data_IF_594238601165
#
_entry.id   IF_594238601165
#
_cell.length_a   1.000
_cell.length_b   1.000
_cell.length_c   1.000
_cell.angle_alpha   90.00
_cell.angle_beta   90.00
_cell.angle_gamma   90.00
#
_symmetry.space_group_name_H-M   'P 1'
#
loop_
_entity.id
_entity.type
_entity.pdbx_description
1 polymer ?
#
# COMPACT_ATOMS: atom_id res chain seq x y z
N UNK A 1 53.02 -13.37 -4.82
CA UNK A 1 52.95 -12.99 -3.57
C UNK A 1 52.36 -11.51 -2.95
N UNK A 2 51.75 -11.29 -2.30
CA UNK A 2 51.12 -10.42 -1.81
C UNK A 2 51.74 -10.00 -0.48
N UNK A 3 52.23 -8.45 -0.25
CA UNK A 3 52.77 -8.22 1.05
C UNK A 3 51.31 -6.71 1.41
N UNK A 4 51.25 -6.85 2.74
CA UNK A 4 50.36 -5.83 3.35
C UNK A 4 51.08 -4.86 3.60
N UNK A 5 50.57 -3.59 4.39
CA UNK A 5 51.03 -1.98 4.75
C UNK A 5 52.02 -2.80 6.20
N UNK A 6 51.76 -3.91 6.54
CA UNK A 6 52.90 -4.49 7.78
C UNK A 6 53.73 -5.43 7.81
N UNK A 7 53.80 -5.07 6.42
CA UNK A 7 55.04 -6.46 6.02
C UNK A 7 54.61 -7.87 6.10
N UNK A 8 53.46 -7.98 6.10
CA UNK A 8 53.26 -9.60 6.24
C UNK A 8 53.15 -10.13 5.04
N UNK A 9 53.52 -11.26 4.87
CA UNK A 9 53.93 -11.81 3.32
C UNK A 9 53.01 -12.83 3.23
N UNK A 10 52.06 -13.34 1.70
CA UNK A 10 51.17 -14.26 1.86
C UNK A 10 51.65 -14.46 0.18
N UNK A 11 51.26 -16.25 -0.22
CA UNK A 11 52.02 -16.42 -1.18
C UNK A 11 50.04 -16.93 -2.00
N UNK A 12 50.31 -16.54 -2.86
CA UNK A 12 48.41 -17.01 -3.65
C UNK A 12 49.04 -17.62 -5.24
N UNK A 13 48.39 -18.63 -5.59
CA UNK A 13 48.55 -19.45 -6.80
C UNK A 13 46.84 -19.33 -7.50
N UNK A 14 46.85 -18.78 -8.60
CA UNK A 14 45.63 -19.01 -9.46
C UNK A 14 45.97 -19.78 -10.44
N UNK A 15 44.67 -20.29 -11.43
CA UNK A 15 44.48 -20.73 -12.17
C UNK A 15 43.64 -20.29 -13.56
N UNK A 16 44.31 -20.67 -14.55
CA UNK A 16 43.01 -19.56 -15.87
C UNK A 16 42.54 -20.80 -16.42
N UNK A 17 41.54 -21.24 -17.19
CA UNK A 17 41.43 -21.82 -17.78
C UNK A 17 40.75 -21.26 -19.14
N UNK A 18 41.34 -21.42 -20.31
CA UNK A 18 41.09 -20.98 -21.51
C UNK A 18 39.71 -21.41 -22.48
N UNK A 19 38.72 -21.03 -22.42
CA UNK A 19 37.90 -21.73 -23.72
C UNK A 19 37.60 -20.48 -24.49
N UNK A 20 37.24 -20.83 -25.64
CA UNK A 20 36.69 -20.24 -27.06
C UNK A 20 35.45 -19.88 -26.71
N UNK A 21 35.65 -18.52 -27.20
CA UNK A 21 33.83 -17.52 -27.69
C UNK A 21 34.32 -16.09 -28.17
N UNK A 22 33.19 -15.05 -28.35
CA UNK A 22 33.36 -14.57 -28.77
C UNK A 22 33.68 -12.75 -27.82
N UNK A 23 33.73 -13.37 -27.01
CA UNK A 23 34.01 -12.74 -25.41
C UNK A 23 34.68 -13.01 -24.86
N UNK A 24 35.70 -12.47 -23.57
CA UNK A 24 36.26 -13.33 -22.74
C UNK A 24 36.37 -12.41 -21.65
N UNK A 25 35.82 -12.86 -20.74
CA UNK A 25 35.65 -12.15 -19.32
C UNK A 25 36.22 -13.23 -18.55
N UNK A 26 37.60 -12.20 -17.51
CA UNK A 26 38.04 -13.47 -16.58
C UNK A 26 37.66 -12.85 -15.52
N UNK A 27 37.09 -13.59 -14.53
CA UNK A 27 37.01 -13.71 -13.04
C UNK A 27 37.88 -14.54 -12.33
N UNK A 28 38.14 -13.82 -11.56
CA UNK A 28 39.70 -14.75 -10.25
C UNK A 28 38.86 -14.75 -8.86
N UNK A 29 38.47 -16.11 -9.01
CA UNK A 29 38.09 -16.07 -7.41
C UNK A 29 38.98 -16.97 -6.41
N UNK A 30 39.12 -16.11 -5.06
CA UNK A 30 40.00 -16.95 -3.99
C UNK A 30 38.85 -18.31 -3.34
N UNK A 31 39.21 -19.17 -3.51
CA UNK A 31 38.19 -20.10 -2.45
C UNK A 31 38.98 -20.74 -1.49
N UNK A 32 39.66 -20.47 -0.48
CA UNK A 32 40.22 -20.42 0.69
C UNK A 32 41.73 -20.08 0.82
N UNK A 33 41.79 -19.75 2.17
CA UNK A 33 43.05 -19.25 3.63
C UNK A 33 43.12 -17.78 3.57
N UNK A 34 42.21 -17.13 3.88
CA UNK A 34 41.90 -16.13 4.94
C UNK A 34 41.58 -14.91 4.25
N UNK A 35 41.16 -13.87 4.42
CA UNK A 35 40.90 -13.10 4.00
C UNK A 35 42.10 -12.25 3.52
N UNK A 36 41.70 -11.92 2.09
CA UNK A 36 42.64 -11.10 1.07
C UNK A 36 43.46 -10.02 1.27
N UNK A 37 42.00 -9.35 2.39
CA UNK A 37 42.03 -7.81 2.60
C UNK A 37 41.03 -7.66 3.43
N UNK A 38 40.50 -6.53 4.36
CA UNK A 38 39.45 -6.29 5.32
C UNK A 38 38.27 -6.32 4.41
N UNK A 39 36.76 -6.78 4.53
CA UNK A 39 35.67 -7.12 4.26
C UNK A 39 34.98 -6.09 4.01
N UNK A 40 34.99 -5.38 2.81
CA UNK A 40 34.49 -4.11 3.04
C UNK A 40 32.79 -4.70 1.70
N UNK A 41 31.75 -4.55 2.93
CA UNK A 41 30.86 -4.56 2.33
C UNK A 41 30.30 -3.33 1.34
N UNK A 42 30.69 -2.34 1.51
CA UNK A 42 30.47 -1.30 0.11
C UNK A 42 30.98 -1.58 -1.13
N UNK A 43 30.33 -1.24 -2.25
CA UNK A 43 30.39 -1.46 -3.67
C UNK A 43 31.35 -3.20 -3.96
N UNK A 44 30.53 -4.49 -2.87
CA UNK A 44 31.26 -5.49 -3.36
C UNK A 44 30.48 -6.39 -3.46
N UNK A 45 29.22 -5.85 -4.09
CA UNK A 45 28.15 -6.64 -5.45
C UNK A 45 29.32 -7.16 -6.40
N UNK A 46 28.84 -8.78 -6.62
CA UNK A 46 30.18 -9.12 -7.68
C UNK A 46 28.83 -9.54 -8.76
N UNK A 47 29.45 -10.57 -9.67
CA UNK A 47 28.37 -11.61 -10.75
C UNK A 47 28.41 -12.76 -9.99
N UNK A 48 26.71 -12.57 -10.28
CA UNK A 48 25.77 -12.08 -11.58
C UNK A 48 25.05 -11.25 -10.86
N UNK A 49 24.96 -10.88 -9.48
CA UNK A 49 24.62 -10.20 -8.97
C UNK A 49 24.47 -8.33 -9.38
N UNK A 50 25.76 -8.34 -10.00
CA UNK A 50 26.26 -6.82 -10.62
C UNK A 50 25.29 -6.61 -11.82
N UNK A 51 24.63 -7.71 -12.26
CA UNK A 51 24.10 -7.50 -13.49
C UNK A 51 22.53 -6.82 -13.55
N UNK A 52 22.74 -5.63 -14.70
CA UNK A 52 21.13 -4.58 -14.79
C UNK A 52 19.59 -5.66 -14.56
N UNK A 53 20.17 -6.80 -15.14
CA UNK A 53 18.63 -7.59 -15.35
C UNK A 53 18.32 -8.18 -13.92
N UNK A 54 19.12 -8.47 -13.20
CA UNK A 54 19.12 -9.47 -12.23
C UNK A 54 18.77 -8.57 -11.05
N UNK A 55 17.24 -9.72 -10.30
CA UNK A 55 16.97 -8.70 -8.98
C UNK A 55 17.91 -9.20 -7.95
N UNK A 56 18.64 -7.74 -7.13
CA UNK A 56 20.11 -8.47 -6.42
C UNK A 56 19.10 -8.18 -4.80
N UNK A 57 19.60 -9.55 -4.02
CA UNK A 57 18.64 -9.25 -2.81
C UNK A 57 19.71 -9.35 -1.91
N UNK A 58 20.15 -8.11 -1.10
CA UNK A 58 20.83 -8.16 0.53
C UNK A 58 20.08 -8.84 1.81
N UNK A 59 20.41 -8.84 2.83
CA UNK A 59 19.48 -8.99 4.04
C UNK A 59 19.61 -8.18 4.94
N UNK A 60 18.19 -8.84 5.73
CA UNK A 60 18.06 -7.90 6.88
C UNK A 60 17.53 -9.26 8.09
N UNK A 61 18.12 -9.15 9.17
CA UNK A 61 17.55 -9.58 10.73
C UNK A 61 15.92 -9.54 10.20
N UNK A 62 15.42 -10.88 10.25
CA UNK A 62 13.58 -10.89 10.66
C UNK A 62 13.14 -10.24 11.14
N UNK A 63 13.72 -9.86 12.71
CA UNK A 63 12.81 -9.31 13.89
C UNK A 63 13.50 -7.88 13.73
N UNK A 64 14.59 -7.65 13.51
CA UNK A 64 14.99 -5.90 13.91
C UNK A 64 15.06 -5.23 12.73
N UNK A 65 14.69 -5.92 11.17
CA UNK A 65 14.95 -5.09 9.73
C UNK A 65 16.46 -4.35 9.85
N UNK A 66 17.24 -5.00 10.61
CA UNK A 66 18.80 -4.30 10.86
C UNK A 66 19.06 -5.01 9.52
N UNK A 67 20.04 -4.19 9.13
CA UNK A 67 20.91 -4.88 7.86
C UNK A 67 21.83 -5.43 8.17
N UNK A 68 22.16 -6.80 7.45
CA UNK A 68 23.28 -7.69 7.91
C UNK A 68 24.55 -7.38 7.63
N UNK A 69 25.76 -7.46 8.28
CA UNK A 69 27.01 -7.03 8.16
C UNK A 69 27.40 -7.62 6.82
N UNK A 70 27.31 -8.73 6.88
CA UNK A 70 27.63 -9.67 5.43
C UNK A 70 26.83 -8.98 4.00
N UNK A 71 25.87 -8.21 4.18
CA UNK A 71 24.83 -7.92 2.81
C UNK A 71 25.96 -7.06 2.23
N UNK A 72 25.94 -7.51 1.10
CA UNK A 72 27.07 -6.55 0.09
C UNK A 72 26.23 -5.60 -0.02
N UNK A 73 26.32 -4.43 -0.78
CA UNK A 73 25.82 -3.24 -0.71
C UNK A 73 26.44 -2.15 -2.23
N UNK A 74 26.03 -1.73 -2.97
CA UNK A 74 26.49 -0.99 -3.83
C UNK A 74 27.37 0.76 -3.69
N UNK A 75 27.33 1.24 -4.86
CA UNK A 75 27.10 1.02 -5.98
C UNK A 75 28.09 -0.21 -6.85
N UNK A 76 27.28 -0.85 -7.82
CA UNK A 76 28.43 -2.04 -8.82
C UNK A 76 29.00 -1.12 -9.45
N UNK A 77 29.84 -2.04 -9.93
CA UNK A 77 30.96 -1.43 -10.62
C UNK A 77 30.89 -0.92 -11.65
N UNK A 78 29.70 -0.80 -12.11
CA UNK A 78 29.10 0.37 -12.82
C UNK A 78 28.08 1.23 -12.90
N UNK A 79 28.18 1.24 -11.58
CA UNK A 79 27.69 2.85 -10.77
C UNK A 79 26.06 2.64 -10.71
N UNK A 80 25.60 1.62 -10.92
CA UNK A 80 23.96 1.27 -10.54
C UNK A 80 23.73 0.74 -8.84
N UNK A 81 22.93 1.47 -8.91
CA UNK A 81 22.13 1.11 -7.46
C UNK A 81 21.83 -0.41 -7.83
N UNK A 82 22.79 -1.11 -6.17
CA UNK A 82 22.39 -2.39 -6.12
C UNK A 82 22.71 -2.39 -4.96
N UNK A 83 22.28 -3.62 -3.50
CA UNK A 83 21.01 -4.62 -3.87
C UNK A 83 19.50 -3.50 -4.68
N UNK A 84 18.73 -4.28 -5.28
CA UNK A 84 16.97 -4.04 -5.40
C UNK A 84 16.09 -3.94 -4.40
N UNK A 85 16.44 -4.63 -3.64
CA UNK A 85 15.88 -5.14 -2.09
C UNK A 85 16.42 -5.86 -1.50
N UNK A 86 16.49 -5.89 -0.11
CA UNK A 86 16.76 -6.77 0.98
C UNK A 86 15.44 -7.48 1.54
N UNK A 87 15.81 -8.93 1.83
CA UNK A 87 14.88 -9.98 2.48
C UNK A 87 15.27 -10.48 3.83
N UNK A 88 14.15 -11.16 4.84
CA UNK A 88 14.72 -11.44 5.91
C UNK A 88 15.43 -12.70 6.01
N UNK A 89 16.05 -13.01 6.57
CA UNK A 89 17.33 -14.13 7.09
C UNK A 89 17.36 -14.20 8.21
N UNK A 90 18.40 -15.07 9.14
CA UNK A 90 18.70 -15.59 10.31
C UNK A 90 16.92 -16.24 10.41
N UNK A 91 16.28 -17.10 9.47
CA UNK A 91 15.04 -17.90 9.62
C UNK A 91 15.51 -19.37 9.68
N UNK A 92 14.29 -20.04 10.43
CA UNK A 92 14.48 -21.25 10.18
C UNK A 92 14.55 -22.13 8.70
N UNK A 93 14.26 -23.36 8.55
CA UNK A 93 13.90 -24.43 7.30
C UNK A 93 13.32 -24.90 8.09
N UNK A 94 11.91 -25.68 7.45
CA UNK A 94 11.71 -26.96 7.77
C UNK A 94 12.56 -28.44 7.87
N UNK A 95 14.00 -28.18 7.01
CA UNK A 95 14.72 -29.50 6.85
C UNK A 95 15.93 -28.96 8.34
N UNK A 96 15.35 -27.37 9.05
CA UNK A 96 16.60 -27.57 10.12
C UNK A 96 15.53 -26.84 11.08
N UNK A 97 14.70 -27.09 11.67
CA UNK A 97 13.65 -26.54 12.51
C UNK A 97 14.39 -26.32 14.04
N UNK A 98 14.61 -24.91 14.41
CA UNK A 98 15.78 -24.29 15.78
C UNK A 98 16.72 -24.42 15.33
N UNK A 99 17.61 -23.95 13.84
CA UNK A 99 18.20 -23.42 13.21
C UNK A 99 17.97 -21.85 12.89
N UNK A 100 18.64 -20.50 13.48
CA UNK A 100 18.66 -19.89 12.96
C UNK A 100 19.53 -19.68 12.03
N UNK A 101 18.96 -19.65 10.00
CA UNK A 101 20.58 -19.98 8.79
C UNK A 101 20.29 -18.46 8.97
N UNK A 102 21.57 -17.94 8.67
CA UNK A 102 21.80 -16.88 8.32
C UNK A 102 22.38 -16.56 6.97
N UNK A 103 22.03 -15.65 6.11
CA UNK A 103 23.08 -14.92 5.27
C UNK A 103 22.17 -14.62 3.72
N UNK A 104 22.37 -13.90 2.75
CA UNK A 104 21.90 -13.29 1.83
C UNK A 104 21.08 -14.82 0.72
N UNK A 105 21.60 -16.00 0.88
CA UNK A 105 21.11 -17.33 0.42
C UNK A 105 19.92 -17.86 1.43
N UNK A 106 19.88 -17.04 2.49
CA UNK A 106 18.62 -17.17 3.10
C UNK A 106 17.53 -16.54 3.03
N UNK A 107 18.17 -14.71 2.53
CA UNK A 107 16.81 -13.91 2.07
C UNK A 107 16.90 -13.77 0.96
N UNK A 108 17.13 -14.51 -0.02
CA UNK A 108 16.88 -14.62 -1.71
C UNK A 108 15.83 -15.36 -1.97
N UNK A 109 15.33 -17.15 -1.11
CA UNK A 109 14.56 -17.89 -1.42
C UNK A 109 13.20 -16.89 -0.93
N UNK A 110 12.94 -15.66 0.06
CA UNK A 110 12.04 -15.05 0.13
C UNK A 110 11.48 -14.29 -0.83
N UNK A 111 12.40 -13.19 -1.29
CA UNK A 111 12.38 -12.31 -2.64
C UNK A 111 11.92 -13.65 -3.88
N UNK A 112 12.37 -15.09 -4.44
CA UNK A 112 11.75 -15.73 -4.99
C UNK A 112 10.73 -15.96 -5.04
N UNK A 113 9.98 -16.73 -3.50
CA UNK A 113 8.95 -16.80 -3.88
C UNK A 113 7.54 -15.42 -3.28
N UNK A 114 8.19 -14.29 -2.81
CA UNK A 114 7.14 -12.89 -3.65
C UNK A 114 7.15 -13.14 -4.92
N UNK A 115 8.22 -13.18 -5.34
CA UNK A 115 8.17 -13.28 -7.06
C UNK A 115 7.11 -14.18 -8.18
N UNK A 116 7.28 -15.20 -7.42
CA UNK A 116 6.09 -16.70 -7.67
C UNK A 116 5.00 -16.33 -7.58
N UNK A 117 4.63 -15.56 -6.30
CA UNK A 117 3.06 -15.09 -5.61
C UNK A 117 3.03 -13.62 -6.95
N UNK A 118 3.76 -13.00 -7.06
CA UNK A 118 3.29 -11.74 -8.22
C UNK A 118 3.01 -12.44 -9.28
N UNK A 119 4.07 -13.51 -9.67
CA UNK A 119 3.83 -13.93 -11.40
C UNK A 119 2.52 -15.26 -11.22
N UNK A 120 2.10 -15.56 -10.12
CA UNK A 120 1.04 -16.27 -9.68
C UNK A 120 -0.17 -15.77 -10.19
N UNK A 121 -0.06 -14.21 -10.07
CA UNK A 121 -1.36 -13.37 -10.18
C UNK A 121 -1.35 -12.59 -10.72
N UNK A 122 -0.11 -12.16 -12.19
CA UNK A 122 0.22 -11.88 -13.11
C UNK A 122 1.10 -12.52 -14.10
N UNK A 123 0.27 -13.84 -14.93
CA UNK A 123 1.60 -14.44 -15.91
C UNK A 123 2.40 -13.57 -16.39
N UNK A 124 1.72 -12.90 -17.21
CA UNK A 124 2.42 -11.91 -18.62
C UNK A 124 3.32 -11.14 -18.00
N UNK A 125 3.81 -10.71 -17.19
CA UNK A 125 4.45 -9.78 -16.46
C UNK A 125 5.88 -10.33 -16.91
N UNK A 126 6.80 -9.26 -17.70
CA UNK A 126 7.85 -9.31 -18.21
C UNK A 126 8.52 -9.20 -16.86
N UNK A 127 9.89 -9.80 -16.75
CA UNK A 127 11.02 -9.71 -15.61
C UNK A 127 11.27 -7.96 -15.18
N UNK A 128 11.40 -7.28 -16.20
CA UNK A 128 11.63 -5.80 -15.72
C UNK A 128 10.28 -5.59 -14.84
N UNK A 129 9.02 -5.84 -15.41
CA UNK A 129 7.82 -5.19 -14.70
C UNK A 129 7.95 -6.00 -13.30
N UNK A 130 7.86 -7.18 -12.96
CA UNK A 130 8.32 -8.10 -11.60
C UNK A 130 9.42 -7.05 -10.75
N UNK A 131 10.53 -6.93 -11.49
CA UNK A 131 11.34 -5.65 -10.98
C UNK A 131 11.10 -4.45 -10.40
N UNK A 132 10.38 -3.89 -11.29
CA UNK A 132 9.72 -2.93 -10.83
C UNK A 132 8.89 -2.32 -9.31
N UNK A 133 7.69 -3.72 -9.74
CA UNK A 133 6.48 -4.16 -8.75
C UNK A 133 7.18 -4.32 -7.25
N UNK A 134 8.19 -4.80 -7.56
CA UNK A 134 8.80 -5.30 -6.12
C UNK A 134 9.68 -3.70 -5.10
N UNK A 135 10.12 -2.78 -6.53
CA UNK A 135 10.81 -2.00 -6.00
C UNK A 135 9.85 -0.96 -5.63
N UNK A 136 8.86 -0.41 -6.76
CA UNK A 136 8.08 0.36 -6.07
C UNK A 136 7.16 0.29 -4.97
N UNK A 137 7.07 -1.17 -4.29
CA UNK A 137 5.89 -1.44 -3.19
C UNK A 137 7.12 -1.42 -1.60
N UNK A 138 8.66 -1.63 -1.55
CA UNK A 138 9.69 -1.69 -0.97
C UNK A 138 9.74 -0.66 0.09
N UNK A 139 9.99 -1.08 1.23
CA UNK A 139 9.87 -0.04 2.35
C UNK A 139 10.60 1.37 2.32
N UNK A 140 11.59 1.51 1.07
CA UNK A 140 12.13 2.73 0.92
C UNK A 140 11.52 3.13 -0.53
N UNK A 141 10.82 3.20 -1.31
CA UNK A 141 10.41 3.02 -2.42
C UNK A 141 10.57 4.58 -2.88
N UNK A 142 10.43 5.77 -2.18
CA UNK A 142 10.84 7.22 -2.53
C UNK A 142 11.89 7.55 -2.16
N UNK A 143 12.92 6.84 -1.19
CA UNK A 143 14.25 7.18 -1.00
C UNK A 143 14.81 6.14 -0.83
N UNK A 144 15.50 5.43 -2.06
CA UNK A 144 16.63 4.46 -1.74
C UNK A 144 17.59 4.60 -2.06
N UNK A 145 18.56 3.35 -1.24
CA UNK A 145 19.82 4.18 -0.58
C UNK A 145 20.84 2.77 -1.83
N UNK A 146 22.53 3.02 -0.93
CA UNK A 146 23.19 1.87 -2.06
C UNK A 146 23.20 0.72 -0.99
N UNK A 147 23.03 1.22 0.29
CA UNK A 147 22.88 -0.11 1.11
C UNK A 147 21.47 -1.34 0.86
N UNK A 148 20.70 -0.72 1.19
CA UNK A 148 19.52 -2.21 1.24
C UNK A 148 18.87 -1.59 -0.18
N UNK A 149 18.97 -1.04 -1.37
CA UNK A 149 18.20 -0.34 -2.52
C UNK A 149 16.93 0.28 -2.17
N UNK A 150 15.76 -0.61 -2.24
CA UNK A 150 14.60 0.31 -2.26
C UNK A 150 13.78 -0.65 -1.00
N UNK A 151 14.77 -0.79 0.16
CA UNK A 151 14.84 -1.22 1.16
C UNK A 151 14.09 -2.87 0.84
N UNK A 152 13.20 -3.27 2.20
CA UNK A 152 12.68 -4.33 2.27
C UNK A 152 11.50 -4.36 1.21
N UNK A 153 11.56 -6.08 0.46
CA UNK A 153 10.36 -6.29 -0.53
C UNK A 153 9.06 -6.28 0.37
N UNK A 154 8.58 -5.59 0.23
CA UNK A 154 6.51 -5.87 0.36
C UNK A 154 5.29 -5.73 -0.90
N UNK A 155 4.77 -6.76 -0.74
CA UNK A 155 3.82 -7.37 -1.24
C UNK A 155 2.71 -6.24 -1.36
N UNK A 156 2.52 -5.24 0.31
CA UNK A 156 1.52 -4.51 0.46
C UNK A 156 0.57 -5.86 1.37
N UNK A 157 -0.40 -4.80 1.35
CA UNK A 157 -2.09 -5.95 1.74
C UNK A 157 -1.65 -7.17 0.71
N UNK A 158 -2.72 -8.07 1.51
CA UNK A 158 -3.09 -9.21 0.44
C UNK A 158 -4.11 -8.00 -0.40
N UNK A 159 -4.14 -9.16 -1.88
CA UNK A 159 -5.02 -8.62 -2.22
C UNK A 159 -6.59 -8.58 -1.36
N UNK A 160 -7.62 -7.84 -1.79
CA UNK A 160 -8.66 -8.15 -0.94
C UNK A 160 -9.24 -9.26 -1.60
N UNK A 161 -10.13 -10.15 -0.35
CA UNK A 161 -10.22 -11.39 -0.60
C UNK A 161 -12.19 -10.89 -1.41
N UNK A 162 -12.76 -9.55 -1.48
CA UNK A 162 -13.37 -9.81 -2.80
C UNK A 162 -12.55 -9.33 -4.57
N UNK A 163 -12.61 -10.51 -4.85
CA UNK A 163 -12.11 -10.49 -6.34
C UNK A 163 -12.57 -9.48 -7.19
N UNK A 164 -13.68 -8.95 -6.65
CA UNK A 164 -14.48 -7.87 -7.76
C UNK A 164 -13.97 -6.75 -7.74
N UNK A 165 -13.18 -6.28 -6.95
CA UNK A 165 -12.37 -4.93 -7.18
C UNK A 165 -11.15 -5.00 -7.13
N UNK A 166 -10.79 -6.21 -7.39
CA UNK A 166 -8.78 -6.44 -7.81
C UNK A 166 -8.47 -5.47 -8.65
N UNK A 167 -8.04 -4.33 -8.54
CA UNK A 167 -7.47 -3.03 -10.01
C UNK A 167 -8.07 -1.98 -9.74
N UNK A 168 -9.07 -2.12 -8.60
CA UNK A 168 -10.27 -0.59 -8.78
C UNK A 168 -9.44 0.30 -7.98
N UNK A 169 -9.29 1.41 -8.49
CA UNK A 169 -8.39 2.17 -7.68
C UNK A 169 -8.95 3.09 -6.33
N UNK A 170 -10.06 2.33 -6.19
CA UNK A 170 -10.58 2.51 -4.60
C UNK A 170 -10.31 1.01 -3.47
N UNK A 171 -9.66 0.08 -4.33
CA UNK A 171 -9.37 -1.24 -3.94
C UNK A 171 -9.35 -1.51 -2.17
N UNK A 172 -8.26 -0.64 -1.60
CA UNK A 172 -8.19 -0.79 -0.48
C UNK A 172 -8.96 0.02 0.34
N UNK A 173 -9.57 0.89 0.06
CA UNK A 173 -10.91 1.79 0.95
C UNK A 173 -11.97 0.73 1.07
N UNK A 174 -12.23 -0.13 -0.19
CA UNK A 174 -13.22 -0.75 -0.17
C UNK A 174 -13.14 -2.34 0.58
N UNK A 175 -11.57 -2.28 0.56
CA UNK A 175 -11.25 -3.00 1.41
C UNK A 175 -11.62 -3.58 3.01
N UNK A 176 -11.04 -1.97 3.09
CA UNK A 176 -11.04 -1.76 4.69
C UNK A 176 -12.57 -1.67 5.08
N UNK A 177 -13.51 -1.21 3.89
CA UNK A 177 -15.14 -0.81 4.76
C UNK A 177 -15.90 -2.10 4.80
N UNK A 178 -15.01 -3.07 4.07
CA UNK A 178 -15.86 -4.19 4.23
C UNK A 178 -14.88 -5.45 5.28
N UNK A 179 -13.83 -5.47 5.70
CA UNK A 179 -13.39 -5.67 6.28
C UNK A 179 -13.57 -5.54 8.12
N UNK A 180 -13.82 -3.95 7.95
CA UNK A 180 -14.81 -3.68 9.04
C UNK A 180 -15.81 -3.27 8.95
N UNK A 181 -16.89 -4.48 8.66
CA UNK A 181 -18.23 -4.25 8.60
C UNK A 181 -18.98 -3.10 8.54
N UNK A 182 -18.38 -1.98 7.70
CA UNK A 182 -18.95 -0.66 7.66
C UNK A 182 -20.12 -0.97 6.47
N UNK A 183 -19.46 -1.59 5.38
CA UNK A 183 -20.59 -2.15 4.07
C UNK A 183 -20.61 -3.54 4.17
N UNK A 184 -22.06 -4.35 4.08
CA UNK A 184 -21.65 -5.29 4.00
C UNK A 184 -22.06 -6.31 2.54
N UNK A 185 -21.83 -5.91 1.66
CA UNK A 185 -21.96 -6.56 0.14
C UNK A 185 -23.30 -5.36 -0.72
N UNK A 186 -23.12 -5.58 -1.84
CA UNK A 186 -24.41 -4.94 -3.01
C UNK A 186 -25.63 -5.86 -2.96
N UNK A 187 -26.64 -5.02 -2.77
CA UNK A 187 -27.71 -5.21 -2.54
C UNK A 187 -28.34 -5.91 -3.83
N UNK A 188 -28.21 -5.92 -4.92
CA UNK A 188 -28.03 -6.38 -6.17
C UNK A 188 -27.62 -7.59 -6.49
N UNK A 189 -26.52 -8.45 -5.82
CA UNK A 189 -26.10 -9.55 -6.23
C UNK A 189 -25.33 -10.08 -5.21
N UNK A 190 -25.64 -9.89 -3.52
CA UNK A 190 -25.13 -10.35 -2.53
C UNK A 190 -23.97 -9.74 -2.54
N UNK A 191 -23.29 -11.22 -2.36
CA UNK A 191 -21.80 -11.41 -1.22
C UNK A 191 -20.77 -10.06 -2.49
N UNK A 192 -21.24 -9.88 -3.39
CA UNK A 192 -20.07 -8.96 -4.47
C UNK A 192 -20.32 -7.70 -4.33
N UNK A 193 -18.98 -6.98 -4.40
CA UNK A 193 -19.00 -5.35 -4.33
C UNK A 193 -19.89 -4.76 -5.36
N UNK A 194 -20.50 -3.16 -5.54
CA UNK A 194 -20.75 -2.88 -6.35
C UNK A 194 -20.56 -1.11 -6.39
N UNK A 195 -19.09 -0.99 -6.82
CA UNK A 195 -18.32 -0.04 -6.12
C UNK A 195 -19.11 1.42 -7.45
N UNK A 196 -19.55 1.11 -8.81
CA UNK A 196 -20.24 1.85 -9.53
C UNK A 196 -21.60 2.31 -9.49
N UNK A 197 -22.45 1.70 -8.01
CA UNK A 197 -23.45 1.91 -8.11
C UNK A 197 -23.65 3.30 -7.01
N UNK A 198 -24.62 4.11 -7.35
CA UNK A 198 -25.08 4.85 -6.79
C UNK A 198 -25.55 4.66 -5.63
N UNK A 199 -25.05 5.32 -4.03
CA UNK A 199 -25.46 5.04 -2.90
C UNK A 199 -27.19 5.68 -2.79
N UNK A 200 -27.79 4.98 -1.84
CA UNK A 200 -29.01 5.83 -1.54
C UNK A 200 -28.53 6.45 0.29
N UNK A 201 -29.57 7.11 0.32
CA UNK A 201 -29.41 7.43 1.51
C UNK A 201 -29.83 7.09 3.09
N UNK A 202 -30.60 5.47 2.33
CA UNK A 202 -30.77 4.46 3.54
C UNK A 202 -29.11 3.75 3.74
N UNK A 203 -28.68 3.64 2.79
CA UNK A 203 -27.14 2.95 2.69
C UNK A 203 -26.26 3.60 3.38
N UNK A 204 -26.29 4.89 3.25
CA UNK A 204 -25.39 6.19 3.30
C UNK A 204 -25.49 6.11 4.90
N UNK A 205 -26.76 6.19 5.38
CA UNK A 205 -27.18 6.20 7.04
C UNK A 205 -26.73 4.99 7.57
N UNK A 206 -26.39 3.60 7.23
CA UNK A 206 -25.72 2.88 7.66
C UNK A 206 -24.51 2.86 7.61
N UNK A 207 -23.75 3.53 6.40
CA UNK A 207 -22.12 3.03 6.38
C UNK A 207 -21.52 4.66 7.68
N UNK A 208 -22.19 5.54 7.46
CA UNK A 208 -22.15 6.41 8.70
C UNK A 208 -22.45 6.09 10.44
N UNK A 209 -23.12 5.23 10.31
CA UNK A 209 -23.78 4.29 11.91
C UNK A 209 -22.59 3.51 12.22
N UNK A 210 -22.40 2.27 11.04
CA UNK A 210 -21.34 0.90 11.31
C UNK A 210 -20.19 2.09 11.66
N UNK A 211 -19.49 2.64 10.79
CA UNK A 211 -18.21 3.41 11.28
C UNK A 211 -18.38 4.16 12.59
N UNK A 212 -19.37 4.39 13.22
CA UNK A 212 -19.35 4.91 14.64
C UNK A 212 -19.49 3.96 15.75
N UNK A 213 -19.90 3.00 14.98
CA UNK A 213 -19.84 1.64 15.90
C UNK A 213 -21.23 1.32 16.45
N UNK A 214 -21.72 1.58 15.40
CA UNK A 214 -23.59 1.80 15.72
C UNK A 214 -24.25 1.71 16.82
N UNK A 215 -23.77 3.21 17.36
CA UNK A 215 -24.43 4.33 18.61
C UNK A 215 -26.00 4.11 18.65
N UNK A 216 -26.44 4.09 19.69
CA UNK A 216 -27.67 3.81 20.14
C UNK A 216 -28.95 5.20 20.19
N UNK A 217 -29.65 5.72 19.59
CA UNK A 217 -30.40 6.58 19.26
C UNK A 217 -31.02 6.99 20.52
N UNK A 218 -31.11 7.75 21.71
CA UNK A 218 -32.01 7.67 22.39
C UNK A 218 -33.96 8.37 21.91
N UNK A 219 -33.98 8.57 21.08
CA UNK A 219 -35.53 8.59 20.60
C UNK A 219 -35.22 7.98 18.90
N UNK A 220 -36.75 8.18 18.43
CA UNK A 220 -37.00 7.68 16.82
C UNK A 220 -37.01 9.06 16.52
N UNK A 221 -36.50 9.10 15.15
CA UNK A 221 -36.98 10.57 14.03
C UNK A 221 -38.06 10.24 13.75
N UNK A 222 -38.28 11.95 13.97
CA UNK A 222 -39.87 12.73 13.35
C UNK A 222 -40.05 12.14 11.86
N UNK A 223 -39.12 11.46 10.75
CA UNK A 223 -39.32 11.71 9.64
C UNK A 223 -40.74 10.66 9.14
N UNK A 224 -41.63 11.10 8.29
CA UNK A 224 -42.99 10.19 8.27
C UNK A 224 -42.65 9.42 7.38
N UNK A 225 -41.18 9.36 6.46
CA UNK A 225 -41.00 8.30 5.74
C UNK A 225 -40.20 7.00 6.41
N UNK A 226 -40.17 6.51 7.17
CA UNK A 226 -38.99 6.43 8.08
C UNK A 226 -40.40 4.70 8.73
N UNK A 227 -40.57 3.95 8.28
CA UNK A 227 -41.73 2.81 8.98
C UNK A 227 -41.27 2.43 10.35
N UNK A 228 -41.73 2.20 11.26
CA UNK A 228 -41.13 1.57 12.56
C UNK A 228 -40.46 0.08 11.61
N UNK A 229 -39.37 -0.90 12.28
CA UNK A 229 -39.24 -1.89 12.11
C UNK A 229 -38.06 -2.01 10.76
N UNK A 230 -38.26 -0.61 10.32
CA UNK A 230 -36.96 -1.25 8.86
C UNK A 230 -35.75 -1.18 9.19
N UNK A 231 -35.25 -1.86 9.09
CA UNK A 231 -33.32 -1.79 8.85
C UNK A 231 -32.45 -0.74 8.88
N UNK A 232 -32.59 0.36 8.32
CA UNK A 232 -31.93 1.39 8.33
C UNK A 232 -32.56 2.37 9.30
N UNK A 233 -33.62 1.77 10.14
CA UNK A 233 -34.24 3.09 10.96
C UNK A 233 -33.68 3.17 12.24
N UNK A 234 -32.81 2.41 12.92
CA UNK A 234 -32.03 2.70 14.18
C UNK A 234 -30.58 3.41 13.60
N UNK A 235 -30.11 3.18 12.91
CA UNK A 235 -29.05 4.88 11.89
C UNK A 235 -29.79 5.92 11.36
N UNK A 236 -31.03 5.88 10.85
CA UNK A 236 -31.50 7.50 10.45
C UNK A 236 -32.31 8.17 11.88
N UNK A 237 -32.63 7.28 12.77
CA UNK A 237 -32.66 7.83 14.45
C UNK A 237 -32.10 8.52 15.10
N UNK A 238 -30.36 7.73 14.75
CA UNK A 238 -29.31 8.64 15.38
C UNK A 238 -28.27 9.50 14.73
N UNK A 239 -28.57 9.50 13.55
CA UNK A 239 -28.29 10.44 12.47
C UNK A 239 -29.32 11.86 13.10
N UNK A 240 -30.23 11.32 12.97
CA UNK A 240 -31.56 12.63 13.37
C UNK A 240 -31.18 13.58 14.63
N UNK A 241 -30.85 12.60 15.33
CA UNK A 241 -30.52 13.07 17.16
C UNK A 241 -29.21 13.69 17.03
N UNK A 242 -28.05 13.20 16.35
CA UNK A 242 -26.70 13.48 16.85
C UNK A 242 -26.77 14.88 15.65
N UNK A 243 -27.97 15.38 15.09
CA UNK A 243 -27.47 16.38 14.09
C UNK A 243 -27.21 16.07 12.57
N UNK A 244 -26.73 15.36 12.44
CA UNK A 244 -26.21 14.91 10.99
C UNK A 244 -27.15 14.82 9.72
N UNK A 245 -28.21 14.26 10.12
CA UNK A 245 -29.49 14.35 8.78
C UNK A 245 -30.16 15.25 9.61
N UNK A 246 -30.60 16.34 8.26
CA UNK A 246 -31.79 17.01 8.31
C UNK A 246 -33.19 16.64 7.45
N UNK A 247 -33.17 15.71 7.00
CA UNK A 247 -33.98 15.33 6.17
C UNK A 247 -33.90 15.80 4.54
N UNK A 248 -34.73 15.45 3.84
CA UNK A 248 -34.69 15.53 2.10
C UNK A 248 -35.49 17.24 2.38
N UNK A 249 -36.57 16.72 3.41
CA UNK A 249 -37.60 17.62 3.54
C UNK A 249 -37.71 17.94 5.58
N UNK A 250 -38.43 18.63 5.77
CA UNK A 250 -38.22 19.11 7.23
C UNK A 250 -39.31 17.60 7.95
N UNK A 251 -39.86 16.76 7.00
CA UNK A 251 -40.80 15.73 7.99
C UNK A 251 -40.48 14.31 7.09
N UNK A 252 -39.70 14.55 6.11
CA UNK A 252 -38.95 13.36 5.00
C UNK A 252 -37.66 13.00 5.14
N UNK A 253 -37.00 12.06 5.12
CA UNK A 253 -35.69 11.42 4.95
C UNK A 253 -35.10 11.09 3.67
N UNK A 254 -36.26 10.51 2.70
CA UNK A 254 -35.97 10.26 1.26
C UNK A 254 -35.10 9.07 1.70
N UNK A 255 -35.59 7.60 1.85
CA UNK A 255 -34.11 6.60 1.95
C UNK A 255 -33.75 6.28 0.85
N UNK A 256 -35.06 5.94 -0.22
CA UNK A 256 -34.56 5.59 -1.53
C UNK A 256 -34.10 6.74 -2.56
N UNK A 257 -33.73 7.59 -2.07
CA UNK A 257 -33.01 8.95 -2.92
C UNK A 257 -31.36 8.86 -3.05
N UNK A 258 -31.08 8.62 -4.14
CA UNK A 258 -29.50 8.38 -4.32
C UNK A 258 -28.99 10.23 -3.67
N UNK A 259 -27.88 9.52 -2.90
CA UNK A 259 -26.56 11.33 -2.02
C UNK A 259 -26.15 11.96 -3.94
N UNK A 260 -26.33 13.18 -3.52
CA UNK A 260 -25.26 14.06 -4.05
C UNK A 260 -23.58 13.94 -3.42
N UNK A 261 -23.16 14.54 -4.02
CA UNK A 261 -21.42 14.95 -3.48
C UNK A 261 -21.57 16.16 -2.42
N UNK A 262 -22.71 16.53 -2.95
CA UNK A 262 -22.83 18.37 -1.69
C UNK A 262 -23.46 17.52 -0.44
N UNK A 263 -24.59 16.54 -0.63
CA UNK A 263 -25.03 15.99 0.19
C UNK A 263 -24.36 15.38 0.99
N UNK A 264 -23.41 14.42 0.66
CA UNK A 264 -22.11 13.64 1.20
C UNK A 264 -21.14 14.59 2.13
N UNK A 265 -21.02 15.54 1.45
CA UNK A 265 -20.05 16.52 2.04
C UNK A 265 -20.63 17.05 3.44
N UNK A 266 -22.04 17.16 3.10
CA UNK A 266 -22.57 18.34 4.41
C UNK A 266 -22.71 16.86 5.38
N UNK A 267 -23.15 15.60 5.30
CA UNK A 267 -22.91 14.74 5.96
C UNK A 267 -21.77 14.46 6.64
N UNK A 268 -20.62 14.18 6.20
CA UNK A 268 -19.19 13.80 6.66
C UNK A 268 -18.81 14.89 7.71
N UNK A 269 -19.32 16.51 7.06
CA UNK A 269 -18.90 17.68 7.54
C UNK A 269 -19.36 17.58 9.61
N UNK A 270 -21.38 17.31 9.34
CA UNK A 270 -21.62 17.28 10.24
C UNK A 270 -21.35 15.91 11.31
N UNK A 271 -20.80 14.69 10.75
CA UNK A 271 -20.27 13.85 11.71
C UNK A 271 -19.07 14.10 12.29
N UNK A 272 -18.13 15.27 11.94
CA UNK A 272 -17.03 15.52 12.83
C UNK A 272 -17.64 16.80 13.59
N UNK A 273 -18.81 17.66 13.46
CA UNK A 273 -19.42 18.13 14.83
C UNK A 273 -18.96 19.72 14.38
N UNK A 274 -19.48 19.88 12.79
CA UNK A 274 -19.48 21.32 11.88
C UNK A 274 -18.00 21.65 12.19
N UNK A 275 -16.75 21.44 11.82
CA UNK A 275 -15.39 22.15 12.23
C UNK A 275 -15.74 23.16 11.25
N UNK A 276 -15.57 24.91 11.65
CA UNK A 276 -15.22 25.89 11.32
C UNK A 276 -13.60 26.61 10.65
N UNK A 277 -13.81 27.69 9.97
CA UNK A 277 -12.60 28.25 9.68
C UNK A 277 -11.43 27.48 8.81
N UNK A 278 -12.00 26.31 8.11
CA UNK A 278 -11.74 26.33 6.59
C UNK A 278 -11.40 27.16 5.57
N UNK A 279 -10.30 27.69 4.88
CA UNK A 279 -10.02 28.50 4.18
C UNK A 279 -11.15 28.01 2.44
N UNK A 280 -11.61 29.21 1.75
CA UNK A 280 -12.10 28.70 0.75
C UNK A 280 -11.94 27.98 -0.29
N UNK A 281 -12.67 26.54 -0.60
CA UNK A 281 -11.96 25.54 -1.29
C UNK A 281 -12.07 26.47 -3.34
N UNK A 282 -12.64 27.57 -3.20
CA UNK A 282 -12.55 28.15 -4.43
C UNK A 282 -12.65 27.21 -5.49
N UNK A 283 -13.84 26.41 -5.65
CA UNK A 283 -14.31 25.92 -6.67
C UNK A 283 -15.37 26.51 -7.11
N UNK A 284 -15.28 26.54 -8.89
CA UNK A 284 -16.30 27.76 -9.60
C UNK A 284 -17.75 27.42 -9.68
N UNK A 285 -18.37 25.61 -9.36
CA UNK A 285 -19.19 25.67 -9.42
C UNK A 285 -20.10 25.45 -8.23
N UNK A 286 -19.31 25.61 -7.14
CA UNK A 286 -19.92 26.22 -5.24
C UNK A 286 -19.99 27.39 -4.96
N UNK A 287 -21.00 28.31 -5.23
CA UNK A 287 -21.30 29.51 -4.47
C UNK A 287 -21.10 29.41 -2.95
N UNK A 288 -20.58 30.48 -2.55
CA UNK A 288 -20.89 31.04 -1.29
C UNK A 288 -22.01 31.50 -1.12
N UNK A 289 -22.77 30.60 0.27
CA UNK A 289 -23.62 30.44 0.63
C UNK A 289 -24.41 29.42 0.39
N UNK A 290 -24.23 28.17 -0.25
CA UNK A 290 -24.70 26.93 -1.13
C UNK A 290 -24.84 26.20 0.60
N UNK A 291 -25.92 25.54 0.71
CA UNK A 291 -25.48 24.72 2.25
C UNK A 291 -24.39 23.98 2.27
N UNK A 292 -23.85 23.47 1.05
CA UNK A 292 -22.19 22.42 1.25
C UNK A 292 -20.82 23.15 1.54
N UNK A 293 -21.52 24.89 1.04
CA UNK A 293 -19.81 25.15 0.97
C UNK A 293 -18.76 25.25 2.09
N UNK A 294 -19.27 25.32 3.94
CA UNK A 294 -18.41 25.39 4.66
C UNK A 294 -17.76 23.96 4.60
N UNK A 295 -18.96 22.83 4.04
CA UNK A 295 -18.51 21.55 4.74
C UNK A 295 -17.32 21.02 3.20
N UNK A 296 -17.34 21.78 2.30
CA UNK A 296 -16.35 21.03 0.97
C UNK A 296 -15.11 22.07 1.34
N UNK A 297 -14.95 23.44 2.04
CA UNK A 297 -13.99 24.15 2.20
C UNK A 297 -13.30 23.30 3.36
N UNK A 298 -14.03 22.37 4.28
CA UNK A 298 -13.11 21.52 5.31
C UNK A 298 -12.84 20.45 4.79
N UNK A 299 -13.35 19.85 3.60
CA UNK A 299 -12.91 18.75 3.03
C UNK A 299 -11.86 18.40 2.14
N UNK A 300 -11.55 19.97 1.66
CA UNK A 300 -10.61 20.15 0.80
C UNK A 300 -9.11 20.48 1.86
N UNK A 301 -9.53 20.96 2.72
CA UNK A 301 -8.46 21.50 4.04
C UNK A 301 -8.28 20.31 4.84
N UNK A 302 -8.86 19.44 4.98
CA UNK A 302 -8.53 18.20 5.64
C UNK A 302 -8.34 17.14 4.80
N UNK A 303 -8.14 17.48 2.85
CA UNK A 303 -7.41 16.24 2.03
C UNK A 303 -8.21 15.17 2.37
N UNK A 304 -9.50 15.48 2.37
CA UNK A 304 -10.61 14.53 2.34
C UNK A 304 -11.18 14.18 1.01
N UNK A 305 -10.90 15.27 0.19
CA UNK A 305 -11.53 15.87 -0.96
C UNK A 305 -10.52 16.56 -2.56
N UNK A 306 -10.50 16.08 -3.29
CA UNK A 306 -9.67 16.96 -4.19
C UNK A 306 -11.01 17.39 -5.57
N UNK A 307 -11.87 17.35 -4.85
CA UNK A 307 -12.78 17.71 -6.49
C UNK A 307 -12.63 16.95 -7.55
N UNK A 308 -13.75 17.45 -8.61
CA UNK A 308 -13.93 16.33 -9.87
C UNK A 308 -12.95 16.68 -10.70
N UNK A 309 -12.57 18.26 -10.47
CA UNK A 309 -11.38 18.73 -11.18
C UNK A 309 -10.54 19.72 -10.51
N UNK A 310 -9.62 20.32 -10.47
CA UNK A 310 -9.22 21.23 -9.89
C UNK A 310 -9.85 22.60 -9.68
N UNK A 311 -10.84 22.91 -10.37
CA UNK A 311 -11.77 24.11 -10.49
C UNK A 311 -13.20 23.69 -10.48
N UNK A 312 -13.44 22.59 -9.91
CA UNK A 312 -14.66 22.32 -9.43
C UNK A 312 -14.88 20.90 -8.82
N UNK A 313 -16.21 20.84 -7.89
CA UNK A 313 -16.21 19.73 -6.79
C UNK A 313 -17.50 19.16 -7.55
N UNK A 314 -17.97 19.32 -8.31
CA UNK A 314 -19.17 18.61 -8.96
C UNK A 314 -20.36 18.48 -8.28
N UNK A 315 -21.43 19.35 -7.66
CA UNK A 315 -21.84 19.40 -6.24
C UNK A 315 -22.88 18.30 -6.80
N UNK A 316 -23.15 17.80 -7.64
CA UNK A 316 -24.89 17.79 -8.26
C UNK A 316 -24.32 15.71 -8.31
N UNK A 317 -23.22 15.74 -8.92
CA UNK A 317 -22.11 14.06 -9.42
C UNK A 317 -22.81 13.45 -8.07
N UNK A 318 -23.50 12.34 -8.67
CA UNK A 318 -24.27 11.23 -7.51
C UNK A 318 -22.77 10.23 -6.76
N UNK A 319 -22.66 9.93 -5.17
CA UNK A 319 -21.65 9.26 -4.77
C UNK A 319 -22.07 7.69 -5.26
N UNK A 320 -20.91 7.12 -5.89
CA UNK A 320 -20.93 5.74 -5.97
C UNK A 320 -19.89 5.04 -5.51
#
# INVERSE_FOLDING_TARGET
>A
TLANGTGAQHRYSYGVTRRSGPETTYEARTWDTGPLEFANPAASIGVPGNMAAVITVGAVNWQTEELQPYSAWGPNHMGDRKPEVVGPDLVATSAWVGASNAGTSYATPHIAGLVALILGAAPDLTPAQVKQRITSRASKADDPDYKQGWGMARLGSLPSDIAAIRGHWAEEAVDWAFTTEITDGCPMVGVLTCPELAVPRDEMAQFLWRFRITPIATMASSFDDVVAGVSYGPAVDWLAEAGITLGCTTTSYCPDGTVTRAEMAAFLWRLENSPGGSPPAGFADLPIGSFAHLAVDWLLASGTTTGCTTWSYCPQGLVT
#
